data_IF_255919595242
#
_entry.id   IF_255919595242
#
_cell.length_a   1.000
_cell.length_b   1.000
_cell.length_c   1.000
_cell.angle_alpha   90.00
_cell.angle_beta   90.00
_cell.angle_gamma   90.00
#
_symmetry.space_group_name_H-M   'P 1'
#
loop_
_entity.id
_entity.type
_entity.pdbx_description
1 polymer ?
#
# COMPACT_ATOMS: atom_id res chain seq x y z
N UNK A 1 -9.70 -5.95 -12.60
CA UNK A 1 -10.06 -5.39 -14.11
C UNK A 1 -12.06 -5.65 -13.67
N UNK A 2 -12.05 -7.10 -13.81
CA UNK A 2 -13.53 -7.24 -13.82
C UNK A 2 -14.47 -6.43 -12.89
N UNK A 3 -14.14 -6.46 -11.25
CA UNK A 3 -14.45 -5.83 -10.58
C UNK A 3 -14.46 -4.02 -10.69
N UNK A 4 -13.61 -3.80 -11.49
CA UNK A 4 -14.06 -2.07 -11.28
C UNK A 4 -15.00 -1.58 -12.35
N UNK A 5 -15.55 -0.26 -11.64
CA UNK A 5 -16.54 0.50 -12.57
C UNK A 5 -15.74 1.19 -13.60
N UNK A 6 -17.05 1.22 -14.97
CA UNK A 6 -16.68 2.31 -15.81
C UNK A 6 -15.53 3.88 -15.43
N UNK A 7 -14.84 4.04 -16.24
CA UNK A 7 -13.77 5.10 -15.83
C UNK A 7 -13.18 4.41 -14.96
N UNK A 8 -13.39 3.87 -14.28
CA UNK A 8 -12.40 3.42 -12.92
C UNK A 8 -10.79 3.77 -12.77
N UNK A 9 -9.76 4.44 -11.65
CA UNK A 9 -9.01 4.15 -11.54
C UNK A 9 -8.03 3.10 -11.03
N UNK A 10 -6.97 2.27 -11.73
CA UNK A 10 -6.12 1.36 -11.13
C UNK A 10 -4.76 1.47 -10.85
N UNK A 11 -4.44 1.84 -9.61
CA UNK A 11 -3.09 2.02 -9.34
C UNK A 11 -2.10 0.74 -8.87
N UNK A 12 -1.14 0.97 -10.01
CA UNK A 12 0.02 -0.05 -9.74
C UNK A 12 1.25 0.20 -8.53
N UNK A 13 1.05 -0.11 -7.08
CA UNK A 13 2.14 0.39 -6.35
C UNK A 13 3.03 -0.82 -5.84
N UNK A 14 2.81 -1.92 -6.59
CA UNK A 14 4.03 -2.82 -6.28
C UNK A 14 4.32 -3.84 -7.08
N UNK A 15 5.17 -4.28 -6.86
CA UNK A 15 6.13 -5.76 -8.11
C UNK A 15 6.08 -6.90 -6.81
N UNK A 16 5.85 -7.12 -5.69
CA UNK A 16 6.01 -7.89 -4.99
C UNK A 16 6.37 -9.85 -5.59
N UNK A 17 5.36 -9.72 -6.43
CA UNK A 17 5.03 -11.07 -7.60
C UNK A 17 6.32 -10.84 -8.67
N UNK A 18 6.53 -10.38 -9.14
CA UNK A 18 7.13 -10.00 -10.44
C UNK A 18 7.23 -8.44 -10.94
N UNK A 19 8.24 -8.23 -11.58
CA UNK A 19 8.43 -6.81 -12.42
C UNK A 19 7.61 -6.53 -13.40
N UNK A 20 7.11 -7.75 -14.11
CA UNK A 20 6.26 -8.19 -15.23
C UNK A 20 5.04 -8.84 -15.23
N UNK A 21 3.56 -8.47 -15.63
CA UNK A 21 2.55 -9.29 -15.63
C UNK A 21 1.68 -8.55 -17.14
N UNK A 22 0.72 -9.76 -17.77
CA UNK A 22 -0.02 -9.05 -18.34
C UNK A 22 -1.31 -8.48 -17.84
N UNK A 23 -1.76 -7.86 -18.92
CA UNK A 23 -2.68 -6.68 -18.77
C UNK A 23 -3.55 -6.82 -19.62
N UNK A 24 -5.20 -7.43 -19.11
CA UNK A 24 -6.40 -7.56 -20.34
C UNK A 24 -6.62 -5.93 -20.53
N UNK A 25 -5.57 -5.95 -21.65
CA UNK A 25 -6.16 -4.48 -22.19
C UNK A 25 -7.64 -4.52 -22.66
N UNK A 26 -8.11 -5.57 -23.40
CA UNK A 26 -9.86 -5.30 -23.80
C UNK A 26 -10.46 -5.05 -22.71
N UNK A 27 -10.21 -5.00 -21.85
CA UNK A 27 -10.83 -5.03 -20.38
C UNK A 27 -10.69 -3.57 -19.78
N UNK A 28 -9.84 -3.00 -20.08
CA UNK A 28 -9.12 -1.95 -20.18
C UNK A 28 -10.01 -0.59 -20.85
N UNK A 29 -9.76 -1.20 -21.86
CA UNK A 29 -10.69 -0.45 -23.05
C UNK A 29 -11.93 -0.33 -22.61
N UNK A 30 -12.60 -1.81 -22.27
CA UNK A 30 -14.03 -1.44 -22.74
C UNK A 30 -14.54 -0.83 -21.42
N UNK A 31 -14.03 -0.99 -20.25
CA UNK A 31 -13.76 0.06 -19.14
C UNK A 31 -13.41 1.45 -18.68
N UNK A 32 -12.83 1.79 -20.05
CA UNK A 32 -12.50 3.15 -20.28
C UNK A 32 -11.64 3.46 -18.90
N UNK A 33 -11.05 2.68 -18.49
CA UNK A 33 -10.40 2.73 -16.90
C UNK A 33 -8.72 2.96 -17.46
N UNK A 34 -8.26 3.72 -16.83
CA UNK A 34 -6.73 4.41 -16.55
C UNK A 34 -6.03 3.41 -15.09
N UNK A 35 -5.20 2.71 -16.18
CA UNK A 35 -4.20 2.54 -15.54
C UNK A 35 -2.55 3.32 -15.07
N UNK A 36 -2.81 3.29 -13.67
CA UNK A 36 -1.27 4.15 -13.22
C UNK A 36 -0.37 3.59 -12.52
N UNK A 37 1.15 3.93 -12.76
CA UNK A 37 2.07 3.70 -11.97
C UNK A 37 2.44 4.30 -11.12
N UNK A 38 2.52 4.37 -9.48
CA UNK A 38 2.78 4.90 -8.48
C UNK A 38 4.00 4.56 -7.98
N UNK A 39 4.97 5.86 -7.79
CA UNK A 39 6.08 5.48 -6.66
C UNK A 39 5.44 6.24 -5.35
N UNK A 40 6.55 6.28 -4.31
CA UNK A 40 6.23 6.64 -3.15
C UNK A 40 5.74 8.43 -3.36
N UNK A 41 5.58 8.96 -2.16
CA UNK A 41 5.71 10.65 -2.66
C UNK A 41 6.90 11.45 -2.17
N UNK A 42 6.65 12.42 -2.21
CA UNK A 42 7.98 13.54 -1.43
C UNK A 42 7.72 13.92 -0.60
N UNK A 43 8.51 14.74 0.29
CA UNK A 43 8.20 15.16 1.80
C UNK A 43 6.65 15.90 1.83
N UNK A 44 6.54 16.56 0.54
CA UNK A 44 4.68 17.95 1.15
C UNK A 44 4.27 16.32 0.73
N UNK A 45 3.72 15.42 -0.05
CA UNK A 45 2.87 14.36 0.01
C UNK A 45 2.94 13.97 1.36
N UNK A 46 3.61 13.77 1.93
CA UNK A 46 3.83 13.02 3.11
C UNK A 46 3.39 13.87 4.47
N UNK A 47 3.96 15.10 4.08
CA UNK A 47 3.49 16.31 5.19
C UNK A 47 1.55 16.48 5.25
N UNK A 48 0.88 16.30 4.14
CA UNK A 48 -0.31 16.83 3.38
C UNK A 48 -1.48 15.32 3.75
N UNK A 49 -0.67 14.14 3.82
CA UNK A 49 -1.07 13.46 4.07
C UNK A 49 -1.20 13.10 6.03
N UNK A 50 -0.28 13.22 6.47
CA UNK A 50 -0.56 13.12 7.68
C UNK A 50 -1.65 14.05 8.46
N UNK A 51 -1.81 15.21 8.34
CA UNK A 51 -2.40 16.06 8.27
C UNK A 51 -3.85 15.77 7.87
N UNK A 52 -4.13 15.21 6.87
CA UNK A 52 -5.28 14.24 6.23
C UNK A 52 -5.79 13.06 7.31
N UNK A 53 -4.96 12.17 7.56
CA UNK A 53 -5.17 11.41 8.77
C UNK A 53 -5.71 11.80 9.59
N UNK A 54 -4.94 12.75 10.42
CA UNK A 54 -5.18 13.03 12.00
C UNK A 54 -6.83 14.25 11.73
N UNK A 55 -6.88 14.69 10.55
CA UNK A 55 -8.15 15.67 10.47
C UNK A 55 -9.50 14.75 10.13
N UNK A 56 -9.15 13.61 9.67
CA UNK A 56 -10.39 12.85 9.09
C UNK A 56 -10.25 11.50 10.43
N UNK A 57 -9.33 11.95 11.44
CA UNK A 57 -9.05 10.96 13.01
C UNK A 57 -8.93 9.36 12.80
N UNK A 58 -8.17 8.75 11.63
CA UNK A 58 -8.02 7.73 10.87
C UNK A 58 -6.73 7.11 11.48
N UNK A 59 -7.42 5.62 12.55
CA UNK A 59 -6.63 5.24 12.70
C UNK A 59 -6.05 3.67 12.48
N UNK A 60 -4.50 4.00 12.05
CA UNK A 60 -3.79 2.95 11.62
C UNK A 60 -4.17 1.39 12.39
N UNK A 61 -4.29 0.19 11.56
CA UNK A 61 -4.67 -1.10 12.20
C UNK A 61 -3.32 -1.46 12.42
N UNK A 62 -2.53 -1.47 14.08
CA UNK A 62 -1.94 -1.77 14.21
C UNK A 62 -1.36 -3.50 14.72
N UNK A 63 -0.42 -4.30 13.97
CA UNK A 63 -0.66 -5.68 14.54
C UNK A 63 -0.34 -6.28 16.06
N UNK A 64 1.58 -5.57 15.62
CA UNK A 64 2.45 -5.95 16.78
C UNK A 64 3.10 -4.71 17.09
N UNK A 65 4.12 -3.90 18.30
CA UNK A 65 5.03 -3.81 18.10
C UNK A 65 5.86 -4.45 18.82
N UNK A 66 7.27 -3.76 18.78
CA UNK A 66 8.44 -4.60 18.80
C UNK A 66 8.98 -3.55 19.51
N UNK A 67 10.51 -3.67 20.82
CA UNK A 67 11.32 -2.55 20.90
C UNK A 67 12.66 -2.56 20.01
N UNK A 68 13.05 -1.44 20.06
CA UNK A 68 14.07 -1.38 18.55
C UNK A 68 15.43 -2.30 19.28
N UNK A 69 15.52 -3.02 20.71
CA UNK A 69 16.23 -4.31 20.37
C UNK A 69 16.10 -5.16 19.67
N UNK A 70 14.67 -5.50 19.77
CA UNK A 70 13.88 -6.41 19.19
C UNK A 70 13.62 -6.21 17.46
N UNK A 71 14.64 -5.46 17.12
CA UNK A 71 13.97 -5.08 15.43
C UNK A 71 14.57 -6.48 14.67
N UNK A 72 15.50 -7.45 14.86
CA UNK A 72 15.57 -8.73 14.29
C UNK A 72 14.60 -9.68 13.95
N UNK A 73 13.75 -9.47 15.12
CA UNK A 73 12.34 -10.43 15.56
C UNK A 73 11.33 -9.56 14.75
N UNK A 74 11.22 -8.23 14.57
CA UNK A 74 10.28 -7.12 14.12
C UNK A 74 10.19 -7.78 12.30
N UNK A 75 11.62 -7.90 11.98
CA UNK A 75 11.60 -7.88 10.51
C UNK A 75 11.51 -9.51 9.80
N UNK A 76 11.90 -10.48 11.07
CA UNK A 76 11.51 -11.95 11.22
C UNK A 76 9.98 -12.06 10.92
N UNK A 77 8.76 -11.48 11.34
CA UNK A 77 8.26 -11.63 11.95
C UNK A 77 7.40 -10.98 10.40
N UNK A 78 7.41 -9.79 9.63
CA UNK A 78 7.27 -9.17 8.81
C UNK A 78 7.54 -9.81 7.51
N UNK A 79 8.26 -10.53 7.27
CA UNK A 79 9.02 -11.37 6.22
C UNK A 79 8.33 -12.75 6.50
N UNK A 80 7.57 -13.32 7.73
CA UNK A 80 6.81 -13.94 7.66
C UNK A 80 5.13 -13.79 7.28
N UNK A 81 4.93 -12.71 6.67
CA UNK A 81 3.67 -12.68 6.74
C UNK A 81 2.29 -12.86 6.88
N UNK A 82 2.59 -13.32 8.41
CA UNK A 82 1.42 -13.42 9.24
C UNK A 82 0.89 -12.54 9.90
N UNK A 83 1.13 -10.93 9.77
CA UNK A 83 0.81 -9.84 10.00
C UNK A 83 -0.67 -9.21 9.92
N UNK A 84 -1.07 -8.90 10.32
CA UNK A 84 -2.25 -8.12 9.67
C UNK A 84 -2.37 -7.01 9.95
N UNK A 85 -1.90 -5.35 9.12
CA UNK A 85 -2.00 -4.03 9.67
C UNK A 85 -0.33 -3.78 9.23
N UNK A 86 -0.23 -2.98 10.01
CA UNK A 86 1.23 -2.55 10.73
C UNK A 86 1.96 -3.54 11.94
N UNK A 87 3.42 -3.22 11.66
CA UNK A 87 4.36 -3.60 12.41
C UNK A 87 5.34 -2.42 12.93
N UNK A 88 4.73 -2.33 14.46
CA UNK A 88 5.99 -1.01 14.78
C UNK A 88 6.84 -1.32 15.70
N UNK A 89 7.57 -0.55 15.74
CA UNK A 89 9.43 0.03 16.12
C UNK A 89 8.83 0.62 17.63
N UNK A 90 9.50 0.83 18.74
CA UNK A 90 9.20 1.70 19.88
C UNK A 90 10.31 2.02 20.49
N UNK A 91 10.73 3.13 20.58
CA UNK A 91 11.76 3.48 20.63
C UNK A 91 11.83 4.82 21.73
#
# INVERSE_FOLDING_TARGET
MAAGAIGGHIALIGVLTGRAGEIATAQLMAKQARLQGLIVGSRRHQTVFVRAIDAAHIKPVIDRSFGLDEIVDAFRYEASGQHFGKICLEF
#
